data_IF_591963958299
#
_entry.id   IF_591963958299
#
_cell.length_a   1.000
_cell.length_b   1.000
_cell.length_c   1.000
_cell.angle_alpha   90.00
_cell.angle_beta   90.00
_cell.angle_gamma   90.00
#
_symmetry.space_group_name_H-M   'P 1'
#
loop_
_entity.id
_entity.type
_entity.pdbx_description
1 polymer ?
#
# COMPACT_ATOMS: atom_id res chain seq x y z
N UNK A 1 -11.70 2.83 -0.41
CA UNK A 1 -10.65 1.80 -0.36
C UNK A 1 -10.08 1.60 0.47
N UNK A 2 -10.84 2.04 1.95
CA UNK A 2 -10.12 1.61 3.36
C UNK A 2 -10.25 -0.06 3.86
N UNK A 3 -11.32 -0.76 3.95
CA UNK A 3 -11.73 -2.13 3.61
C UNK A 3 -10.04 -2.64 2.84
N UNK A 4 -10.02 -2.42 1.67
CA UNK A 4 -9.87 -3.19 0.78
C UNK A 4 -8.05 -3.19 1.58
N UNK A 5 -7.28 -1.77 1.57
CA UNK A 5 -6.03 -1.62 2.13
C UNK A 5 -5.79 -1.72 3.59
N UNK A 6 -6.97 -2.04 4.49
CA UNK A 6 -6.82 -3.15 5.43
C UNK A 6 -6.64 -3.91 4.93
N UNK A 7 -6.96 -4.73 4.87
CA UNK A 7 -7.30 -6.40 4.60
C UNK A 7 -5.49 -6.81 3.37
N UNK A 8 -5.64 -5.76 2.21
CA UNK A 8 -4.18 -5.89 1.78
C UNK A 8 -2.81 -5.71 2.79
N UNK A 9 -2.79 -4.95 3.58
CA UNK A 9 -1.41 -4.64 4.37
C UNK A 9 -1.70 -5.89 5.25
N UNK A 10 -2.65 -6.03 5.74
CA UNK A 10 -2.82 -7.44 6.95
C UNK A 10 -2.03 -8.87 6.34
N UNK A 11 -2.20 -9.05 4.51
CA UNK A 11 -1.97 -9.94 4.15
C UNK A 11 -0.78 -9.97 3.43
N UNK A 12 0.06 -8.46 3.49
CA UNK A 12 1.34 -8.12 3.06
C UNK A 12 2.58 -8.72 4.18
N UNK A 13 1.61 -8.06 5.65
CA UNK A 13 2.46 -8.39 6.31
C UNK A 13 2.57 -9.90 6.92
N UNK A 14 1.73 -10.67 6.86
CA UNK A 14 1.70 -12.29 6.51
C UNK A 14 2.76 -13.15 6.05
N UNK A 15 2.80 -11.89 4.29
CA UNK A 15 3.48 -12.46 3.55
C UNK A 15 4.93 -12.42 3.86
N UNK A 16 4.92 -11.56 4.54
CA UNK A 16 6.33 -11.34 5.00
C UNK A 16 7.14 -9.85 3.97
N UNK A 17 6.28 -9.12 3.58
CA UNK A 17 6.68 -8.43 2.41
C UNK A 17 7.21 -7.01 3.49
N UNK A 18 8.31 -6.40 3.44
CA UNK A 18 9.14 -5.14 4.25
C UNK A 18 8.45 -4.01 3.99
N UNK A 19 8.20 -3.15 2.95
CA UNK A 19 8.22 -2.34 2.24
C UNK A 19 7.06 -2.22 0.92
N UNK A 20 5.86 -1.22 1.57
CA UNK A 20 5.26 -1.22 0.16
C UNK A 20 5.28 0.52 -0.18
N UNK A 21 5.16 0.61 -1.71
CA UNK A 21 5.48 1.67 -2.30
C UNK A 21 4.04 2.44 -2.60
N UNK A 22 3.53 3.70 -2.57
CA UNK A 22 2.01 4.32 -3.10
C UNK A 22 2.96 5.55 -4.22
N UNK A 23 2.99 4.74 -5.64
CA UNK A 23 3.24 5.63 -6.82
C UNK A 23 2.04 7.12 -7.22
N UNK A 24 1.85 7.90 -6.89
CA UNK A 24 0.66 8.78 -6.86
C UNK A 24 1.42 10.08 -8.05
N UNK A 25 0.66 9.97 -9.14
CA UNK A 25 -0.07 11.59 -10.07
C UNK A 25 0.00 12.56 -9.12
N UNK A 26 0.83 13.98 -9.33
CA UNK A 26 0.69 14.78 -8.61
C UNK A 26 -0.10 16.08 -9.28
N UNK A 27 -1.09 16.93 -8.98
CA UNK A 27 -1.11 17.14 -7.21
C UNK A 27 -2.72 16.17 -7.44
N UNK A 28 -2.67 15.19 -5.95
CA UNK A 28 -3.14 14.87 -5.64
C UNK A 28 -3.41 14.77 -4.05
N UNK A 29 -4.05 15.18 -3.42
CA UNK A 29 -3.92 15.48 -1.89
C UNK A 29 -4.84 14.60 -1.33
N UNK A 30 -5.80 14.30 -1.77
CA UNK A 30 -6.55 13.34 -1.31
C UNK A 30 -5.95 12.00 -1.51
N UNK A 31 -5.07 11.32 -2.34
CA UNK A 31 -4.84 10.17 -2.27
C UNK A 31 -3.45 10.18 -0.92
N UNK A 32 -2.51 11.36 -1.40
CA UNK A 32 -1.98 11.45 -0.33
C UNK A 32 -2.05 11.60 1.25
N UNK A 33 -3.69 12.18 1.33
CA UNK A 33 -3.73 12.34 2.73
C UNK A 33 -4.13 10.69 3.43
N UNK A 34 -4.75 9.92 2.19
CA UNK A 34 -5.57 8.24 2.19
C UNK A 34 -4.09 7.58 2.59
N UNK A 35 -3.14 7.48 1.37
CA UNK A 35 -2.03 6.74 2.34
C UNK A 35 -1.32 7.10 3.64
N UNK A 36 -1.59 8.65 4.16
CA UNK A 36 -0.25 8.64 5.12
C UNK A 36 -1.21 7.98 6.82
N UNK A 37 -2.91 8.22 6.17
CA UNK A 37 -3.47 7.01 7.79
C UNK A 37 -3.24 5.54 7.30
N UNK A 38 -2.48 5.61 6.52
CA UNK A 38 -2.30 3.54 6.66
C UNK A 38 -0.47 4.10 7.00
N UNK A 39 0.19 4.79 7.61
CA UNK A 39 1.39 4.56 7.90
C UNK A 39 2.27 5.33 6.63
N UNK A 40 1.79 5.50 5.41
CA UNK A 40 3.04 5.70 4.49
C UNK A 40 3.18 7.13 4.64
N UNK A 41 4.49 7.50 4.56
CA UNK A 41 5.51 8.83 4.71
C UNK A 41 5.87 9.08 3.07
N UNK A 42 6.42 10.59 2.83
CA UNK A 42 6.84 10.98 2.05
C UNK A 42 8.66 10.26 1.25
N UNK A 43 8.39 10.04 0.24
CA UNK A 43 9.94 9.16 -0.25
C UNK A 43 10.40 10.68 -0.87
N UNK A 44 10.08 10.71 -2.09
CA UNK A 44 10.62 11.69 -3.58
C UNK A 44 9.65 12.26 -4.74
N UNK A 45 10.29 13.29 -5.45
CA UNK A 45 9.04 13.68 -5.98
C UNK A 45 9.56 13.67 -7.71
N UNK A 46 9.07 12.90 -8.72
CA UNK A 46 10.01 13.27 -10.19
C UNK A 46 9.11 14.41 -10.64
N UNK A 47 9.66 14.97 -11.25
CA UNK A 47 9.19 16.51 -12.00
C UNK A 47 8.81 16.36 -13.22
N UNK A 48 7.85 16.66 -13.83
CA UNK A 48 7.46 16.51 -14.93
C UNK A 48 7.55 14.99 -16.04
N UNK A 49 7.70 14.23 -15.24
CA UNK A 49 8.03 12.82 -15.49
C UNK A 49 7.32 12.50 -16.72
N UNK A 50 5.81 12.82 -17.02
CA UNK A 50 4.66 11.95 -17.61
C UNK A 50 3.97 13.64 -18.51
N UNK A 51 3.46 13.27 -19.62
CA UNK A 51 2.74 14.46 -20.35
C UNK A 51 1.65 13.51 -20.56
N UNK A 52 0.26 13.71 -20.24
CA UNK A 52 -0.67 13.01 -20.62
C UNK A 52 -1.89 14.34 -20.30
N UNK A 53 -2.87 14.26 -21.35
CA UNK A 53 -4.06 14.63 -21.48
C UNK A 53 -3.72 16.67 -21.57
N UNK A 54 -2.70 16.77 -22.37
CA UNK A 54 -2.22 18.31 -22.46
C UNK A 54 -1.70 19.06 -21.47
N UNK A 55 -1.18 18.35 -20.44
CA UNK A 55 -0.26 18.79 -19.77
C UNK A 55 0.64 18.03 -18.97
N UNK A 56 1.75 18.23 -18.87
CA UNK A 56 2.87 17.34 -17.48
C UNK A 56 2.56 17.35 -16.35
N UNK A 57 2.97 16.22 -15.89
CA UNK A 57 2.36 15.56 -14.36
C UNK A 57 3.63 15.33 -14.02
N UNK A 58 3.67 15.54 -12.35
CA UNK A 58 4.90 15.29 -11.38
C UNK A 58 4.29 13.69 -11.03
N UNK A 59 5.03 12.87 -10.59
CA UNK A 59 4.51 11.92 -9.56
C UNK A 59 5.12 11.36 -8.44
N UNK A 60 4.90 11.61 -7.59
CA UNK A 60 5.54 11.38 -5.86
C UNK A 60 5.10 10.07 -5.80
N UNK A 61 6.11 9.92 -4.95
CA UNK A 61 6.66 8.23 -3.94
C UNK A 61 6.12 8.42 -3.06
N UNK A 62 5.47 7.30 -1.97
CA UNK A 62 5.38 7.33 -0.77
C UNK A 62 5.60 5.94 -0.53
N UNK A 63 6.47 5.78 0.98
CA UNK A 63 6.96 4.33 1.41
C UNK A 63 6.10 4.20 2.80
N UNK A 64 5.92 2.70 2.81
CA UNK A 64 5.17 2.38 4.16
C UNK A 64 6.25 0.79 4.41
N UNK A 65 6.70 1.23 5.47
CA UNK A 65 7.26 -0.25 5.91
C UNK A 65 6.12 -1.11 6.75
N UNK A 66 5.67 -2.64 6.02
CA UNK A 66 4.80 -2.92 6.69
C UNK A 66 5.18 -4.08 8.06
N UNK A 67 6.80 -4.10 7.78
CA UNK A 67 7.37 -5.10 8.46
C UNK A 67 8.72 -4.81 8.88
N UNK A 68 9.42 -4.74 10.33
CA UNK A 68 10.74 -4.92 9.97
C UNK A 68 11.80 -4.74 9.25
N UNK A 69 13.01 -4.15 8.97
CA UNK A 69 14.24 -4.74 8.31
C UNK A 69 14.80 -5.90 9.04
N UNK A 70 15.53 -7.02 8.10
CA UNK A 70 15.73 -7.79 9.14
C UNK A 70 17.27 -7.83 8.35
N UNK A 71 18.17 -8.17 8.93
CA UNK A 71 19.73 -8.53 8.41
C UNK A 71 19.56 -9.25 6.80
N UNK A 72 18.64 -10.51 7.66
CA UNK A 72 18.47 -11.63 6.35
C UNK A 72 16.88 -11.81 6.28
N UNK A 73 16.20 -11.42 5.89
CA UNK A 73 14.80 -11.47 5.92
C UNK A 73 14.49 -12.58 4.94
N UNK A 74 13.22 -13.73 5.80
CA UNK A 74 13.19 -14.89 4.50
C UNK A 74 12.50 -14.39 3.13
N UNK A 75 12.44 -15.48 2.42
CA UNK A 75 11.63 -14.97 1.17
C UNK A 75 10.11 -14.88 1.41
N UNK A 76 9.03 -14.09 0.91
CA UNK A 76 7.60 -13.70 0.90
C UNK A 76 7.24 -14.98 0.82
N UNK A 77 6.37 -15.65 1.70
CA UNK A 77 5.19 -16.60 1.23
C UNK A 77 4.39 -15.95 -0.38
N UNK A 78 4.31 -16.88 -1.22
CA UNK A 78 3.39 -16.22 -2.30
C UNK A 78 2.19 -16.62 -1.66
N UNK A 79 0.83 -15.52 -1.94
CA UNK A 79 -0.53 -15.49 -1.81
C UNK A 79 -0.92 -16.89 -1.98
N UNK A 80 -0.89 -17.71 -2.32
CA UNK A 80 -2.08 -19.24 -2.52
C UNK A 80 -1.31 -20.09 -1.70
N UNK A 81 0.08 -19.75 -1.12
CA UNK A 81 0.17 -20.61 -0.02
C UNK A 81 0.06 -20.02 1.41
N UNK A 82 -0.75 -19.16 1.66
CA UNK A 82 -1.37 -18.64 2.90
C UNK A 82 -2.88 -19.41 2.96
N UNK A 83 -3.03 -19.79 4.24
CA UNK A 83 -4.05 -20.71 4.78
C UNK A 83 -5.30 -19.68 4.27
N UNK A 84 -6.44 -20.40 3.35
CA UNK A 84 -7.43 -19.65 2.57
C UNK A 84 -8.72 -19.01 4.09
N UNK A 85 -8.33 -19.88 4.98
CA UNK A 85 -9.33 -19.42 6.13
C UNK A 85 -8.97 -18.06 6.78
N UNK A 86 -7.61 -18.29 7.01
CA UNK A 86 -6.83 -16.85 7.55
C UNK A 86 -6.97 -15.26 6.54
N UNK A 87 -7.11 -16.09 4.72
CA UNK A 87 -7.24 -14.76 3.84
C UNK A 87 -8.88 -14.74 4.14
N UNK A 88 -9.86 -15.37 4.30
CA UNK A 88 -11.13 -15.22 4.61
C UNK A 88 -11.42 -14.37 5.87
N UNK A 89 -10.85 -14.56 6.64
CA UNK A 89 -11.30 -13.96 8.24
C UNK A 89 -10.98 -12.41 8.02
N UNK A 90 -8.97 -12.25 7.39
CA UNK A 90 -9.17 -11.05 7.13
C UNK A 90 -10.13 -10.41 6.49
N UNK A 91 -10.29 -10.44 4.90
CA UNK A 91 -11.43 -10.15 4.50
C UNK A 91 -12.30 -9.74 5.27
N UNK A 92 -13.43 -10.90 5.74
CA UNK A 92 -14.44 -10.87 6.56
C UNK A 92 -13.84 -9.20 8.00
N UNK A 93 -13.06 -9.02 8.22
CA UNK A 93 -13.01 -8.20 9.37
C UNK A 93 -12.70 -6.95 8.78
N UNK A 94 -12.06 -6.67 7.91
CA UNK A 94 -11.80 -5.46 7.25
C UNK A 94 -13.69 -5.14 6.61
N UNK A 95 -14.08 -5.84 6.18
CA UNK A 95 -15.98 -5.30 5.59
C UNK A 95 -16.23 -4.61 6.25
N UNK A 96 -15.83 -4.63 7.62
CA UNK A 96 -16.70 -3.52 8.89
C UNK A 96 -16.20 -2.14 8.16
N UNK A 97 -14.89 -1.80 7.63
CA UNK A 97 -15.19 -0.27 6.92
C UNK A 97 -15.72 0.17 5.46
N UNK A 98 -16.32 -1.41 5.24
CA UNK A 98 -17.30 -0.45 4.40
C UNK A 98 -18.95 -0.19 4.33
N UNK A 99 -19.23 -0.32 5.83
CA UNK A 99 -20.19 0.44 6.45
C UNK A 99 -19.90 1.67 6.93
N UNK A 100 -19.06 2.56 6.54
CA UNK A 100 -18.69 3.85 7.07
C UNK A 100 -18.73 4.62 5.76
#
# INVERSE_FOLDING_TARGET
ANALYAALFDILKIQGYINAYAVITLPNDRSIAFHKRFGFDFLTTYKKIGYKLGQWHDVGWMQYEINPHKEEPADPIKFPQIDKAVVDSIIKGSSVLLKK
#
